data_IF_160416099887
#
_entry.id   IF_160416099887
#
_cell.length_a   1.000
_cell.length_b   1.000
_cell.length_c   1.000
_cell.angle_alpha   90.00
_cell.angle_beta   90.00
_cell.angle_gamma   90.00
#
_symmetry.space_group_name_H-M   'P 1'
#
loop_
_entity.id
_entity.type
_entity.pdbx_description
1 polymer ?
#
# COMPACT_ATOMS: atom_id res chain seq x y z
N UNK A 1 28.23 39.36 -15.71
CA UNK A 1 28.35 37.65 -15.46
C UNK A 1 27.08 37.47 -15.43
N UNK A 2 27.11 36.62 -16.54
CA UNK A 2 25.66 36.02 -16.84
C UNK A 2 26.07 34.47 -16.93
N UNK A 3 25.47 33.59 -15.90
CA UNK A 3 25.00 32.42 -15.74
C UNK A 3 23.47 31.84 -16.66
N UNK A 4 23.98 30.95 -17.50
CA UNK A 4 22.88 30.23 -17.86
C UNK A 4 22.97 28.53 -17.14
N UNK A 5 22.37 28.35 -16.66
CA UNK A 5 21.95 27.00 -15.97
C UNK A 5 20.87 26.08 -16.17
N UNK A 6 20.65 24.88 -16.21
CA UNK A 6 19.89 24.15 -16.38
C UNK A 6 19.62 23.51 -14.75
N UNK A 7 18.52 23.09 -14.92
CA UNK A 7 17.96 22.63 -13.55
C UNK A 7 17.11 21.38 -14.14
N UNK A 8 17.42 19.94 -12.49
CA UNK A 8 16.63 18.87 -12.66
C UNK A 8 16.43 19.01 -11.26
N UNK A 9 15.13 18.46 -11.39
CA UNK A 9 14.04 17.97 -10.33
C UNK A 9 14.38 16.50 -9.95
N UNK A 10 14.95 16.05 -8.87
CA UNK A 10 14.85 14.85 -8.18
C UNK A 10 14.51 14.65 -6.83
N UNK A 11 14.28 13.74 -6.89
CA UNK A 11 13.71 12.75 -5.50
C UNK A 11 15.18 12.92 -4.50
N UNK A 12 15.30 12.91 -3.31
CA UNK A 12 16.35 12.77 -2.63
C UNK A 12 15.43 12.33 -1.11
N UNK A 13 16.33 10.78 -1.21
CA UNK A 13 15.69 10.30 0.29
C UNK A 13 16.95 10.61 1.45
N UNK A 14 15.88 11.32 2.58
CA UNK A 14 16.52 12.14 3.30
C UNK A 14 16.73 10.88 4.97
N UNK A 15 16.53 9.74 4.42
CA UNK A 15 15.97 9.04 5.89
C UNK A 15 15.37 7.65 5.78
N UNK A 16 15.41 6.36 6.32
CA UNK A 16 14.54 5.55 6.94
C UNK A 16 14.64 4.98 8.17
N UNK A 17 13.89 5.00 8.84
CA UNK A 17 13.31 4.21 10.20
C UNK A 17 13.27 3.23 10.43
N UNK A 18 12.82 2.01 11.07
CA UNK A 18 12.73 0.83 11.35
C UNK A 18 11.92 0.95 13.01
N UNK A 19 10.95 0.43 12.91
CA UNK A 19 10.53 0.27 14.55
C UNK A 19 9.76 -1.10 14.76
N UNK A 20 9.71 -2.13 15.43
CA UNK A 20 8.84 -2.79 16.14
C UNK A 20 8.21 -2.78 17.36
N UNK A 21 7.26 -2.70 17.50
CA UNK A 21 6.06 -2.73 18.67
C UNK A 21 5.07 -3.63 18.99
N UNK A 22 5.08 -4.07 20.06
CA UNK A 22 4.30 -5.05 20.80
C UNK A 22 2.65 -4.55 20.76
N UNK A 23 1.70 -4.84 20.19
CA UNK A 23 0.73 -4.57 20.82
C UNK A 23 0.10 -5.89 21.45
N UNK A 24 -0.45 -5.76 22.65
CA UNK A 24 -1.06 -6.29 24.07
C UNK A 24 -2.25 -5.54 24.56
N UNK A 25 -3.10 -6.30 24.43
CA UNK A 25 -4.92 -6.03 24.97
C UNK A 25 -5.13 -7.06 25.34
N UNK A 26 -6.34 -7.57 26.57
CA UNK A 26 -7.35 -8.07 26.61
C UNK A 26 -8.83 -8.02 26.12
N UNK A 27 -9.28 -8.19 25.19
CA UNK A 27 -10.49 -7.88 24.32
C UNK A 27 -11.81 -9.24 25.45
N UNK A 28 -12.63 -7.89 25.69
CA UNK A 28 -14.48 -8.69 26.45
C UNK A 28 -15.13 -8.99 24.94
N UNK A 29 -15.82 -10.25 25.13
CA UNK A 29 -16.60 -10.53 24.17
C UNK A 29 -17.86 -9.54 24.27
N UNK A 30 -18.39 -9.32 23.64
CA UNK A 30 -19.68 -7.96 24.05
C UNK A 30 -20.75 -9.06 23.57
N UNK A 31 -21.76 -8.41 24.56
CA UNK A 31 -23.35 -9.69 25.77
C UNK A 31 -23.83 -10.01 24.47
N UNK A 32 -23.77 -9.41 23.46
CA UNK A 32 -24.53 -9.78 22.10
C UNK A 32 -24.36 -11.05 21.47
N UNK A 33 -22.83 -11.29 21.56
CA UNK A 33 -22.50 -12.40 20.80
C UNK A 33 -22.17 -13.67 22.26
N UNK A 34 -22.19 -14.55 21.30
CA UNK A 34 -22.39 -15.97 22.13
C UNK A 34 -20.33 -16.38 22.57
N UNK A 35 -20.74 -17.12 23.93
CA UNK A 35 -19.36 -17.57 24.12
C UNK A 35 -18.57 -18.36 23.80
N UNK A 36 -17.17 -18.04 23.82
CA UNK A 36 -16.12 -18.95 23.24
C UNK A 36 -16.05 -20.18 23.65
N UNK A 37 -15.59 -20.82 22.46
CA UNK A 37 -15.35 -22.67 22.74
C UNK A 37 -13.72 -22.47 22.46
N UNK A 38 -13.85 -21.68 20.76
CA UNK A 38 -12.10 -22.23 20.37
C UNK A 38 -12.38 -21.18 19.37
N UNK A 39 -11.12 -20.48 18.87
CA UNK A 39 -10.70 -19.14 18.34
C UNK A 39 -10.45 -20.40 16.93
N UNK A 40 -11.05 -19.91 15.55
CA UNK A 40 -10.79 -21.02 14.71
C UNK A 40 -9.94 -20.00 13.63
N UNK A 41 -9.86 -18.82 13.91
CA UNK A 41 -8.93 -18.23 12.95
C UNK A 41 -8.91 -16.59 12.83
N UNK A 42 -7.84 -15.84 12.46
CA UNK A 42 -7.40 -14.36 13.35
C UNK A 42 -6.87 -14.62 12.42
N UNK A 43 -7.27 -12.46 12.00
CA UNK A 43 -6.37 -12.00 10.96
C UNK A 43 -6.44 -10.26 11.61
N UNK A 44 -5.62 -9.83 11.19
CA UNK A 44 -5.08 -8.71 11.37
C UNK A 44 -4.49 -7.52 10.15
N UNK A 45 -4.95 -6.12 10.13
CA UNK A 45 -4.91 -5.25 9.50
C UNK A 45 -4.39 -3.90 10.25
N UNK A 46 -3.80 -3.14 9.57
CA UNK A 46 -3.14 -2.63 10.15
C UNK A 46 -3.61 -0.88 9.01
N UNK A 47 -4.60 -0.20 10.12
CA UNK A 47 -5.01 1.54 9.66
C UNK A 47 -4.40 2.31 9.98
N UNK A 48 -3.92 2.57 9.50
CA UNK A 48 -3.10 4.53 9.62
C UNK A 48 -3.69 5.60 9.92
N UNK A 49 -4.21 6.30 10.90
CA UNK A 49 -4.62 7.20 10.92
C UNK A 49 -4.37 8.66 10.67
N UNK A 50 -2.89 8.91 10.65
CA UNK A 50 -2.09 9.97 10.86
C UNK A 50 -0.62 9.32 10.85
N UNK A 51 0.11 10.62 9.70
CA UNK A 51 1.20 9.81 9.60
C UNK A 51 1.70 11.65 9.60
N UNK A 52 3.10 12.06 10.13
CA UNK A 52 3.37 13.17 10.18
C UNK A 52 4.82 13.34 10.53
N UNK A 53 5.78 14.15 9.91
CA UNK A 53 6.71 14.81 10.33
C UNK A 53 6.50 15.39 11.23
N UNK A 54 7.35 15.47 12.38
CA UNK A 54 7.91 16.88 13.69
C UNK A 54 8.88 16.07 14.54
N UNK A 55 9.88 16.88 14.73
CA UNK A 55 11.03 17.41 15.74
C UNK A 55 12.05 15.98 15.23
N UNK A 56 12.38 16.20 13.94
CA UNK A 56 13.50 14.90 13.19
C UNK A 56 12.91 13.97 13.35
N UNK A 57 11.53 13.11 13.85
CA UNK A 57 10.87 12.37 13.39
C UNK A 57 9.53 11.99 12.92
N UNK A 58 9.07 10.69 12.56
CA UNK A 58 7.94 10.42 12.35
C UNK A 58 6.88 10.15 13.25
N UNK A 59 5.60 10.68 13.11
CA UNK A 59 4.96 10.02 13.76
C UNK A 59 4.08 9.12 13.32
N UNK A 60 4.15 7.98 13.99
CA UNK A 60 2.69 7.41 13.24
C UNK A 60 2.03 6.78 14.25
N UNK A 61 0.47 7.47 14.06
CA UNK A 61 -0.79 6.82 14.85
C UNK A 61 -1.79 6.14 13.84
N UNK A 62 -2.15 5.16 14.41
CA UNK A 62 -3.44 4.01 14.10
C UNK A 62 -4.08 3.20 14.84
N UNK A 63 -4.00 1.86 14.08
CA UNK A 63 -4.90 0.79 14.90
C UNK A 63 -4.46 -0.33 14.30
N UNK A 64 -4.54 -1.59 14.99
CA UNK A 64 -4.85 -2.73 14.40
C UNK A 64 -5.96 -3.12 14.75
N UNK A 65 -6.56 -2.99 13.70
CA UNK A 65 -8.10 -3.87 13.51
C UNK A 65 -7.66 -5.15 13.01
N UNK A 66 -8.63 -6.08 14.23
CA UNK A 66 -8.74 -7.77 14.25
C UNK A 66 -9.65 -8.57 13.66
N UNK A 67 -9.85 -9.01 13.19
CA UNK A 67 -11.16 -10.49 12.97
C UNK A 67 -10.67 -11.87 13.85
N UNK A 68 -11.66 -12.03 14.54
CA UNK A 68 -11.44 -13.29 14.76
C UNK A 68 -12.81 -14.25 14.44
N UNK A 69 -12.50 -15.34 14.01
CA UNK A 69 -13.84 -16.54 14.00
C UNK A 69 -13.45 -17.51 14.90
N UNK A 70 -14.55 -17.91 15.55
CA UNK A 70 -14.75 -18.81 16.28
C UNK A 70 -15.74 -19.44 16.67
N UNK A 71 -15.56 -20.73 17.00
CA UNK A 71 -16.41 -21.95 17.55
C UNK A 71 -16.94 -21.62 19.00
N UNK A 72 -18.26 -21.37 18.99
CA UNK A 72 -19.64 -20.99 20.03
C UNK A 72 -19.65 -22.47 20.94
N UNK A 73 -18.95 -21.88 22.47
CA UNK A 73 -19.69 -22.87 23.40
C UNK A 73 -20.96 -23.98 23.62
N UNK A 74 -22.06 -22.61 23.34
CA UNK A 74 -23.19 -23.51 23.32
C UNK A 74 -24.36 -24.39 22.62
N UNK A 75 -23.30 -24.45 21.53
CA UNK A 75 -24.46 -25.00 19.97
C UNK A 75 -23.34 -25.60 19.24
N UNK A 76 -23.96 -26.67 19.18
CA UNK A 76 -22.97 -28.00 18.22
C UNK A 76 -22.40 -27.25 16.94
N UNK A 77 -21.49 -27.16 16.85
CA UNK A 77 -20.61 -26.58 15.59
C UNK A 77 -20.82 -25.27 15.03
N UNK A 78 -21.87 -24.41 16.02
CA UNK A 78 -22.08 -23.13 15.64
C UNK A 78 -20.73 -22.06 15.61
N UNK A 79 -20.59 -21.46 14.22
CA UNK A 79 -19.29 -20.01 14.36
C UNK A 79 -19.99 -19.19 14.17
N UNK A 80 -19.31 -17.90 14.76
CA UNK A 80 -19.23 -16.47 15.02
C UNK A 80 -18.00 -15.90 14.72
N UNK A 81 -18.43 -14.80 14.43
CA UNK A 81 -17.47 -13.86 14.36
C UNK A 81 -16.83 -12.15 15.72
N UNK A 82 -15.77 -11.92 15.64
CA UNK A 82 -15.50 -10.73 16.43
C UNK A 82 -15.10 -9.85 15.96
N UNK A 83 -15.31 -8.52 15.70
CA UNK A 83 -14.23 -7.27 15.20
C UNK A 83 -13.73 -6.50 16.39
N UNK A 84 -12.41 -6.56 16.38
CA UNK A 84 -12.25 -5.39 17.54
C UNK A 84 -10.56 -4.69 16.90
N UNK A 85 -10.39 -3.01 17.99
CA UNK A 85 -8.97 -2.80 17.45
C UNK A 85 -8.20 -2.37 18.60
N UNK A 86 -6.56 -2.60 18.37
CA UNK A 86 -6.38 -1.86 19.38
C UNK A 86 -5.52 -0.43 18.39
N UNK A 87 -5.73 0.54 19.41
CA UNK A 87 -4.96 1.77 18.84
C UNK A 87 -3.26 1.87 18.94
N UNK A 88 -2.67 2.48 18.26
CA UNK A 88 -0.76 1.99 18.92
C UNK A 88 -0.57 3.83 18.32
N UNK A 89 0.16 4.37 18.71
CA UNK A 89 1.16 5.57 18.42
C UNK A 89 2.49 4.96 18.78
N UNK A 90 3.76 5.68 17.53
CA UNK A 90 4.72 5.25 17.29
C UNK A 90 5.59 6.28 17.16
N UNK A 91 6.96 6.33 17.32
CA UNK A 91 7.49 7.89 17.14
C UNK A 91 8.73 7.05 16.34
N UNK A 92 8.82 7.82 15.12
CA UNK A 92 10.48 6.92 14.27
C UNK A 92 11.53 7.84 14.19
N UNK A 93 12.16 7.87 14.59
CA UNK A 93 13.75 9.02 14.88
C UNK A 93 14.51 8.51 12.97
N UNK A 94 14.11 9.90 12.49
CA UNK A 94 15.08 9.82 10.85
C UNK A 94 15.99 11.06 11.39
N UNK A 95 17.35 10.64 10.73
CA UNK A 95 17.92 11.21 10.73
C UNK A 95 18.13 12.24 9.42
N UNK A 96 18.27 14.07 9.48
CA UNK A 96 18.14 14.51 8.27
C UNK A 96 16.73 14.42 7.70
N UNK A 97 15.48 14.73 8.63
CA UNK A 97 14.32 14.87 7.94
C UNK A 97 14.14 16.27 8.50
N UNK A 98 13.71 16.56 7.24
CA UNK A 98 13.63 17.84 6.84
C UNK A 98 12.24 18.34 7.34
N UNK A 99 11.77 19.77 7.40
CA UNK A 99 10.47 20.02 8.57
C UNK A 99 9.50 19.65 6.82
N UNK A 100 9.61 20.63 5.63
CA UNK A 100 8.90 19.98 4.52
C UNK A 100 9.36 18.61 4.08
N UNK A 101 9.97 18.25 4.39
CA UNK A 101 10.17 16.49 3.86
C UNK A 101 8.36 15.49 3.65
N UNK A 102 8.49 14.98 2.55
CA UNK A 102 7.05 14.04 2.20
C UNK A 102 7.42 13.03 3.50
N UNK A 103 6.80 12.15 4.27
CA UNK A 103 6.95 11.05 4.49
C UNK A 103 5.72 10.13 4.44
N UNK A 104 6.11 9.16 4.63
CA UNK A 104 5.78 7.37 4.58
C UNK A 104 6.09 6.87 5.42
N UNK A 105 4.71 6.26 5.59
CA UNK A 105 4.65 4.61 6.45
C UNK A 105 4.25 3.32 6.10
N UNK A 106 4.29 2.47 6.56
CA UNK A 106 4.39 1.45 5.93
C UNK A 106 4.25 0.13 7.28
N UNK A 107 3.57 -0.39 7.44
CA UNK A 107 3.46 -1.70 8.58
C UNK A 107 3.27 -2.87 8.06
N UNK A 108 3.76 -4.23 8.97
CA UNK A 108 3.66 -4.95 8.44
C UNK A 108 3.33 -5.94 9.51
N UNK A 109 2.62 -7.19 9.96
CA UNK A 109 2.03 -7.58 11.32
C UNK A 109 3.07 -8.95 11.25
N UNK A 110 4.33 -8.47 11.63
CA UNK A 110 5.18 -10.15 11.84
C UNK A 110 4.22 -11.49 12.76
N UNK A 111 3.61 -11.35 13.44
CA UNK A 111 3.19 -12.18 13.98
C UNK A 111 1.63 -11.39 14.72
N UNK A 112 0.39 -12.59 14.86
CA UNK A 112 -0.62 -12.32 15.46
C UNK A 112 -1.13 -13.19 16.67
N UNK A 113 -1.49 -13.54 17.55
CA UNK A 113 -1.79 -14.60 18.58
C UNK A 113 -3.60 -14.31 18.94
N UNK A 114 -4.45 -15.04 19.10
CA UNK A 114 -5.34 -14.54 19.76
C UNK A 114 -5.35 -15.73 21.24
N UNK A 115 -5.34 -16.23 22.01
CA UNK A 115 -5.41 -16.62 23.62
C UNK A 115 -6.69 -16.53 24.20
N UNK A 116 -7.50 -17.37 24.19
CA UNK A 116 -8.87 -17.77 24.76
C UNK A 116 -8.55 -17.77 26.80
N UNK A 117 -8.84 -16.66 27.61
CA UNK A 117 -8.34 -16.71 28.72
C UNK A 117 -9.75 -17.25 29.61
N UNK A 118 -11.14 -16.68 28.81
CA UNK A 118 -12.26 -17.80 29.47
C UNK A 118 -13.21 -17.70 28.17
N UNK A 119 -14.35 -18.15 28.15
CA UNK A 119 -15.58 -18.22 27.10
C UNK A 119 -16.06 -16.75 26.61
N UNK A 120 -15.57 -15.11 27.65
CA UNK A 120 -16.00 -13.98 27.56
C UNK A 120 -14.86 -12.99 27.24
N UNK A 121 -13.48 -13.76 27.33
CA UNK A 121 -12.44 -12.82 27.27
C UNK A 121 -11.49 -13.14 26.48
N UNK A 122 -10.52 -12.27 26.04
CA UNK A 122 -9.48 -12.73 24.64
C UNK A 122 -8.12 -11.98 25.12
N UNK A 123 -7.03 -12.81 25.31
CA UNK A 123 -5.89 -12.08 24.91
C UNK A 123 -5.11 -12.08 23.52
N UNK A 124 -5.10 -10.25 22.91
CA UNK A 124 -4.69 -10.45 21.76
C UNK A 124 -3.33 -9.78 21.56
N UNK A 125 -2.28 -10.37 20.70
CA UNK A 125 -1.24 -9.99 20.78
C UNK A 125 -0.57 -9.94 19.64
N UNK A 126 0.07 -8.72 18.77
CA UNK A 126 0.41 -8.86 17.65
C UNK A 126 2.14 -8.01 18.17
N UNK A 127 2.93 -8.54 16.69
CA UNK A 127 4.09 -8.14 16.31
C UNK A 127 4.06 -7.08 15.53
N UNK A 128 3.81 -5.87 15.29
CA UNK A 128 3.90 -4.86 14.03
C UNK A 128 5.41 -4.06 13.86
N UNK A 129 5.85 -4.36 12.46
CA UNK A 129 6.89 -3.25 12.40
C UNK A 129 6.32 -2.30 11.08
N UNK A 130 6.83 -1.41 11.85
CA UNK A 130 6.63 0.05 11.46
C UNK A 130 8.32 0.38 10.64
N UNK A 131 7.63 0.76 9.56
CA UNK A 131 9.28 1.22 8.57
C UNK A 131 8.39 3.04 7.73
N UNK A 132 9.30 3.72 8.36
CA UNK A 132 8.90 4.94 7.67
C UNK A 132 9.99 5.42 7.21
N UNK A 133 9.68 6.39 5.88
CA UNK A 133 10.55 6.97 4.85
C UNK A 133 10.59 8.22 5.05
N UNK A 134 11.33 9.07 4.66
CA UNK A 134 11.19 10.56 4.55
C UNK A 134 12.32 10.85 2.80
N UNK A 135 11.63 11.53 1.87
CA UNK A 135 11.85 12.17 0.46
C UNK A 135 11.19 13.46 0.24
N UNK A 136 12.60 14.48 0.07
CA UNK A 136 12.23 15.41 -0.68
C UNK A 136 12.46 15.76 -2.02
N UNK A 137 11.85 16.36 -2.78
CA UNK A 137 11.81 16.99 -4.09
C UNK A 137 12.68 17.88 -3.80
N UNK A 138 14.23 18.17 -4.85
CA UNK A 138 15.47 18.41 -4.38
C UNK A 138 15.56 19.59 -5.93
N UNK A 139 15.57 20.61 -6.21
CA UNK A 139 16.12 21.38 -7.49
C UNK A 139 17.12 22.01 -7.38
N UNK A 140 18.38 21.15 -8.01
CA UNK A 140 19.59 21.09 -8.75
C UNK A 140 19.29 22.06 -9.83
N UNK A 141 20.46 22.70 -9.41
CA UNK A 141 20.91 23.84 -10.83
C UNK A 141 22.44 23.52 -11.43
N UNK A 142 22.90 23.48 -12.54
CA UNK A 142 24.12 23.38 -12.83
C UNK A 142 24.16 24.48 -13.82
N UNK A 143 25.81 24.85 -14.36
CA UNK A 143 26.07 25.88 -15.10
C UNK A 143 26.39 25.33 -16.32
N UNK A 144 25.71 25.51 -16.88
CA UNK A 144 26.00 25.24 -18.58
C UNK A 144 26.60 25.72 -19.83
N UNK A 145 26.66 27.19 -19.42
CA UNK A 145 27.73 28.76 -20.32
C UNK A 145 27.32 29.86 -19.11
N UNK A 146 28.61 30.29 -19.26
CA UNK A 146 29.24 31.76 -18.39
C UNK A 146 29.22 32.61 -19.53
N UNK A 147 28.59 33.98 -19.59
CA UNK A 147 29.44 35.10 -20.33
C UNK A 147 30.07 35.93 -19.41
N UNK A 148 30.82 35.91 -19.54
CA UNK A 148 32.18 36.55 -19.06
C UNK A 148 33.01 37.67 -20.10
N UNK A 149 32.96 39.02 -19.69
CA UNK A 149 33.62 40.25 -20.73
C UNK A 149 35.00 39.54 -20.64
N UNK A 150 35.48 39.48 -21.57
CA UNK A 150 37.15 38.97 -21.99
C UNK A 150 37.29 37.79 -22.68
N UNK A 151 38.52 37.57 -22.96
CA UNK A 151 38.72 36.06 -23.77
C UNK A 151 39.00 35.10 -22.62
N UNK A 152 37.68 34.53 -22.93
CA UNK A 152 37.40 33.08 -21.86
C UNK A 152 37.51 32.05 -23.18
N UNK A 153 37.68 30.71 -22.66
CA UNK A 153 37.44 29.21 -22.97
C UNK A 153 36.86 28.90 -22.39
N UNK A 154 35.69 27.99 -22.55
CA UNK A 154 35.02 27.64 -21.97
C UNK A 154 35.10 26.10 -22.82
N UNK A 155 34.98 25.06 -21.80
CA UNK A 155 35.00 23.57 -21.93
C UNK A 155 34.13 23.32 -21.59
N UNK A 156 32.93 22.07 -22.23
CA UNK A 156 31.68 21.87 -21.94
C UNK A 156 31.94 19.91 -21.85
N UNK A 157 31.14 19.71 -21.41
CA UNK A 157 31.05 18.00 -21.17
C UNK A 157 29.18 17.87 -21.13
N UNK A 158 29.13 16.65 -21.96
CA UNK A 158 28.06 16.18 -21.84
C UNK A 158 27.48 15.46 -20.73
N UNK A 159 26.25 15.35 -20.07
CA UNK A 159 25.68 14.90 -18.63
C UNK A 159 24.75 14.15 -19.01
N UNK A 160 24.34 12.99 -19.05
CA UNK A 160 23.20 12.49 -18.66
C UNK A 160 22.66 12.00 -17.57
N UNK A 161 21.29 12.63 -17.09
CA UNK A 161 20.90 12.47 -16.01
C UNK A 161 19.15 12.26 -16.23
N UNK A 162 18.44 11.44 -15.32
CA UNK A 162 17.16 11.36 -14.72
C UNK A 162 16.51 13.07 -14.48
N UNK A 163 15.33 13.59 -14.93
CA UNK A 163 14.67 14.49 -14.35
C UNK A 163 13.52 14.24 -13.89
N UNK A 164 12.82 14.14 -12.62
CA UNK A 164 12.06 14.01 -11.98
C UNK A 164 10.86 15.31 -13.02
N UNK A 165 9.94 14.85 -13.55
CA UNK A 165 9.11 15.71 -14.37
C UNK A 165 7.67 15.91 -13.35
N UNK A 166 7.13 14.41 -12.80
CA UNK A 166 6.19 14.94 -11.83
C UNK A 166 6.26 13.30 -10.37
N UNK A 167 5.73 14.25 -9.81
CA UNK A 167 5.57 13.12 -8.69
C UNK A 167 4.15 13.69 -7.91
N UNK A 168 3.03 12.83 -7.88
CA UNK A 168 2.02 12.94 -7.31
C UNK A 168 1.33 11.77 -6.82
N UNK A 169 0.21 11.39 -5.42
CA UNK A 169 -0.17 10.32 -5.30
C UNK A 169 -1.97 10.43 -5.04
N UNK A 170 -2.47 9.91 -5.43
CA UNK A 170 -3.96 10.01 -5.51
C UNK A 170 -4.78 8.84 -4.82
N UNK A 171 -6.00 9.13 -4.77
CA UNK A 171 -6.16 7.91 -3.67
C UNK A 171 -7.83 7.66 -4.52
N UNK A 172 -7.73 6.44 -5.03
CA UNK A 172 -9.38 5.44 -6.40
C UNK A 172 -10.03 5.23 -5.03
N UNK A 173 -11.01 5.54 -5.29
CA UNK A 173 -12.50 4.64 -4.06
C UNK A 173 -13.03 4.15 -5.19
N UNK A 174 -13.13 2.98 -5.11
CA UNK A 174 -14.24 2.00 -6.29
C UNK A 174 -15.52 1.60 -5.48
N UNK A 175 -16.64 1.60 -5.98
CA UNK A 175 -17.82 1.15 -5.11
C UNK A 175 -18.43 -0.13 -6.08
N UNK A 176 -18.87 -1.00 -5.89
CA UNK A 176 -18.79 -2.36 -6.17
C UNK A 176 -20.20 -3.19 -5.68
N UNK A 177 -21.20 -3.25 -6.51
CA UNK A 177 -22.47 -3.80 -6.01
C UNK A 177 -22.71 -5.60 -6.64
N UNK A 178 -21.99 -6.53 -5.79
CA UNK A 178 -22.23 -7.96 -5.96
C UNK A 178 -23.69 -8.60 -5.73
N UNK A 179 -24.66 -8.78 -6.65
CA UNK A 179 -25.90 -9.58 -6.16
C UNK A 179 -25.56 -10.88 -6.07
N UNK A 180 -25.68 -11.49 -4.89
CA UNK A 180 -25.77 -13.07 -4.88
C UNK A 180 -26.86 -14.12 -5.93
N UNK A 181 -25.71 -15.09 -6.28
CA UNK A 181 -26.87 -15.73 -7.07
C UNK A 181 -28.10 -16.35 -6.88
N UNK A 182 -29.01 -16.27 -7.54
CA UNK A 182 -30.27 -16.97 -7.05
C UNK A 182 -30.41 -18.43 -6.40
N UNK A 183 -29.19 -18.96 -6.27
CA UNK A 183 -29.12 -20.55 -5.77
C UNK A 183 -28.07 -20.62 -4.47
N UNK A 184 -27.88 -19.25 -4.32
CA UNK A 184 -27.50 -18.63 -2.65
C UNK A 184 -28.42 -18.37 -2.06
N UNK A 185 -28.48 -18.85 -1.03
CA UNK A 185 -29.33 -18.23 0.44
C UNK A 185 -29.05 -16.74 0.19
N UNK A 186 -30.02 -16.09 1.03
CA UNK A 186 -29.55 -14.89 1.52
C UNK A 186 -29.00 -14.84 2.94
N UNK A 187 -27.99 -13.69 3.23
CA UNK A 187 -27.28 -13.57 4.15
C UNK A 187 -27.58 -13.04 5.37
N UNK A 188 -27.91 -13.65 6.36
CA UNK A 188 -27.89 -12.80 8.01
C UNK A 188 -26.88 -12.32 8.34
N UNK A 189 -25.65 -12.88 8.47
CA UNK A 189 -24.11 -12.25 9.07
C UNK A 189 -23.27 -12.98 8.26
N UNK A 190 -22.34 -11.36 7.54
CA UNK A 190 -20.89 -12.32 7.26
C UNK A 190 -20.42 -12.36 8.32
N UNK A 191 -19.49 -13.25 8.79
CA UNK A 191 -18.76 -14.30 9.50
C UNK A 191 -17.61 -13.90 9.35
N UNK A 192 -16.34 -14.10 7.63
CA UNK A 192 -15.68 -13.74 7.49
C UNK A 192 -15.41 -12.70 6.54
N UNK A 193 -14.47 -12.52 5.69
CA UNK A 193 -14.53 -11.70 4.57
C UNK A 193 -12.78 -11.73 4.40
N UNK A 194 -12.60 -11.68 2.48
CA UNK A 194 -11.19 -11.82 2.10
C UNK A 194 -11.64 -11.16 0.45
N UNK A 195 -10.61 -9.86 0.49
CA UNK A 195 -10.59 -9.12 -0.92
C UNK A 195 -9.29 -8.88 -1.45
N UNK A 196 -8.53 -9.39 -2.08
CA UNK A 196 -7.53 -9.28 -3.03
C UNK A 196 -7.64 -8.87 -4.04
N UNK A 197 -6.33 -7.86 -4.19
CA UNK A 197 -5.97 -7.46 -5.75
C UNK A 197 -4.89 -8.27 -5.83
N UNK A 198 -5.67 -8.88 -7.68
CA UNK A 198 -5.14 -9.68 -8.68
C UNK A 198 -4.88 -9.47 -9.76
N UNK A 199 -3.68 -9.38 -10.71
CA UNK A 199 -3.41 -9.44 -12.36
C UNK A 199 -3.39 -7.81 -12.28
N UNK A 200 -2.82 -7.07 -10.91
CA UNK A 200 -2.78 -5.49 -11.38
C UNK A 200 -1.59 -5.27 -12.52
N UNK A 201 -2.23 -4.16 -13.05
CA UNK A 201 -1.08 -3.90 -14.28
C UNK A 201 -1.45 -2.48 -14.21
N UNK A 202 -0.17 -1.33 -14.41
CA UNK A 202 -0.59 0.01 -14.38
C UNK A 202 0.32 0.46 -15.74
N UNK A 203 -0.08 1.13 -16.57
CA UNK A 203 0.51 1.93 -18.05
C UNK A 203 0.03 3.56 -17.71
N UNK A 204 0.30 4.52 -19.01
CA UNK A 204 -0.23 5.72 -18.94
C UNK A 204 -0.95 6.07 -20.25
N UNK A 205 -1.94 6.27 -20.02
CA UNK A 205 -2.62 6.62 -21.25
C UNK A 205 -3.43 7.60 -21.20
N UNK A 206 -3.17 9.05 -22.14
CA UNK A 206 -3.95 10.11 -22.26
C UNK A 206 -3.80 11.23 -21.12
N UNK A 207 -2.31 11.36 -20.96
CA UNK A 207 -2.50 12.08 -19.44
C UNK A 207 -2.89 11.77 -18.20
N UNK A 208 -3.33 10.02 -17.81
CA UNK A 208 -3.24 9.56 -16.80
C UNK A 208 -2.34 8.26 -16.76
N UNK A 209 -2.31 8.21 -15.37
CA UNK A 209 -1.82 6.55 -15.03
C UNK A 209 -3.14 5.67 -14.34
N UNK A 210 -2.77 4.71 -15.39
CA UNK A 210 -4.48 3.74 -15.37
C UNK A 210 -3.84 2.44 -14.40
N UNK A 211 -4.49 2.20 -13.91
CA UNK A 211 -3.90 0.75 -13.19
C UNK A 211 -5.74 -0.03 -13.14
N UNK A 212 -5.22 -1.09 -13.59
CA UNK A 212 -6.50 -2.01 -13.96
C UNK A 212 -5.93 -3.45 -13.18
N UNK A 213 -7.21 -3.92 -12.52
CA UNK A 213 -6.95 -5.53 -12.48
C UNK A 213 -7.98 -5.90 -11.57
N UNK A 214 -8.05 -7.07 -10.86
CA UNK A 214 -8.85 -7.77 -10.65
C UNK A 214 -9.35 -7.64 -9.04
N UNK A 215 -10.28 -7.72 -8.51
CA UNK A 215 -10.91 -7.65 -6.99
C UNK A 215 -11.50 -9.11 -6.68
N UNK A 216 -10.73 -9.96 -6.14
CA UNK A 216 -11.15 -10.99 -5.23
C UNK A 216 -12.05 -10.68 -4.31
N UNK A 217 -13.39 -10.71 -4.26
CA UNK A 217 -13.72 -10.35 -3.21
C UNK A 217 -14.75 -11.89 -2.58
N UNK A 218 -14.68 -12.34 -1.48
CA UNK A 218 -14.98 -13.10 -0.55
C UNK A 218 -15.22 -13.32 0.42
N UNK A 219 -16.62 -14.39 0.80
CA UNK A 219 -17.46 -14.14 1.89
C UNK A 219 -17.57 -15.32 2.62
N UNK A 220 -17.70 -15.60 3.76
CA UNK A 220 -18.26 -16.71 4.75
C UNK A 220 -18.90 -16.14 5.44
N UNK A 221 -20.49 -16.16 4.97
CA UNK A 221 -21.63 -16.25 5.72
C UNK A 221 -22.16 -16.95 6.63
N UNK A 222 -23.47 -16.96 7.55
CA UNK A 222 -24.72 -17.59 7.86
C UNK A 222 -25.66 -17.20 7.06
N UNK A 223 -26.29 -18.11 6.72
CA UNK A 223 -27.87 -17.83 6.18
C UNK A 223 -28.86 -17.39 6.73
N UNK A 224 -29.78 -16.62 6.39
CA UNK A 224 -30.82 -16.46 7.35
C UNK A 224 -32.28 -17.36 7.96
N UNK A 225 -32.05 -18.46 7.39
CA UNK A 225 -32.97 -19.61 7.64
C UNK A 225 -32.32 -19.87 9.17
N UNK A 226 -33.05 -20.95 9.65
CA UNK A 226 -33.26 -21.57 10.74
C UNK A 226 -32.16 -22.17 11.30
N UNK A 227 -31.33 -23.06 10.21
CA UNK A 227 -30.58 -24.02 10.21
C UNK A 227 -29.21 -23.33 10.45
N UNK A 228 -29.13 -21.54 9.97
CA UNK A 228 -28.08 -21.32 10.25
C UNK A 228 -26.50 -21.68 9.62
N UNK A 229 -26.72 -22.45 8.00
CA UNK A 229 -25.48 -23.16 7.46
C UNK A 229 -24.53 -21.72 7.49
N UNK A 230 -23.49 -22.41 7.42
CA UNK A 230 -22.20 -21.63 6.29
C UNK A 230 -22.38 -21.56 5.06
N UNK A 231 -22.32 -20.53 4.58
CA UNK A 231 -22.16 -20.55 3.01
C UNK A 231 -20.60 -19.70 2.65
N UNK A 232 -20.49 -20.20 1.55
CA UNK A 232 -19.22 -19.81 0.71
C UNK A 232 -19.24 -18.91 -0.32
N UNK A 233 -19.36 -17.81 -0.82
CA UNK A 233 -19.57 -17.20 -1.79
C UNK A 233 -18.06 -16.49 -2.19
N UNK A 234 -17.87 -16.42 -3.53
CA UNK A 234 -16.46 -15.76 -4.03
C UNK A 234 -17.03 -15.37 -5.31
N UNK A 235 -16.30 -14.21 -5.71
CA UNK A 235 -16.34 -13.47 -7.36
C UNK A 235 -14.99 -12.40 -7.46
N UNK A 236 -15.17 -12.15 -8.62
CA UNK A 236 -14.02 -11.25 -9.20
C UNK A 236 -14.79 -10.02 -10.06
N UNK A 237 -14.24 -8.68 -9.51
CA UNK A 237 -15.00 -7.63 -9.94
C UNK A 237 -13.63 -6.77 -10.32
N UNK A 238 -13.69 -6.18 -11.79
CA UNK A 238 -12.54 -5.74 -12.03
C UNK A 238 -12.72 -4.67 -11.67
N UNK A 239 -11.33 -4.45 -11.94
CA UNK A 239 -10.35 -2.86 -10.77
C UNK A 239 -10.24 -1.73 -11.81
N UNK A 240 -10.99 -0.31 -12.00
CA UNK A 240 -9.80 0.51 -12.58
C UNK A 240 -9.72 1.72 -12.13
N UNK A 241 -8.60 2.09 -11.73
CA UNK A 241 -8.14 3.21 -10.87
C UNK A 241 -7.67 4.52 -12.17
N UNK A 242 -8.08 5.75 -12.20
CA UNK A 242 -6.93 6.25 -13.05
C UNK A 242 -6.59 7.23 -12.24
N UNK A 243 -5.25 8.26 -11.98
CA UNK A 243 -4.79 8.92 -11.32
C UNK A 243 -4.15 9.85 -12.40
N UNK A 244 -4.29 11.37 -12.33
CA UNK A 244 -4.25 12.59 -13.27
C UNK A 244 -2.30 12.83 -13.24
N UNK A 245 -2.07 12.70 -14.62
CA UNK A 245 -0.60 12.13 -14.80
C UNK A 245 -0.01 13.76 -15.51
N UNK A 246 -0.28 14.95 -15.63
CA UNK A 246 -0.07 16.05 -16.35
C UNK A 246 1.66 16.25 -17.47
N UNK A 247 2.05 15.42 -16.73
CA UNK A 247 3.73 15.52 -16.95
C UNK A 247 4.02 13.87 -18.23
N UNK A 248 2.73 12.75 -18.37
CA UNK A 248 2.92 12.28 -19.61
C UNK A 248 3.26 12.21 -21.07
N UNK A 249 4.51 11.96 -21.28
CA UNK A 249 5.02 12.64 -22.71
C UNK A 249 5.67 11.18 -23.46
N UNK A 250 5.89 11.27 -24.72
CA UNK A 250 7.12 10.54 -25.60
C UNK A 250 8.36 10.33 -24.55
N UNK A 251 8.96 9.26 -24.68
CA UNK A 251 10.03 8.93 -23.74
C UNK A 251 10.09 9.07 -22.22
N UNK A 252 9.30 9.18 -21.67
CA UNK A 252 9.23 9.41 -20.13
C UNK A 252 9.01 8.00 -19.41
N UNK A 253 9.91 7.38 -18.26
CA UNK A 253 10.06 6.22 -17.51
C UNK A 253 8.69 6.77 -16.32
N UNK A 254 7.85 5.96 -15.94
CA UNK A 254 6.69 5.36 -15.23
C UNK A 254 7.40 5.34 -13.99
N UNK A 255 6.52 5.26 -12.87
CA UNK A 255 6.98 4.06 -11.74
C UNK A 255 5.75 4.41 -11.10
N UNK A 256 4.53 3.61 -11.21
CA UNK A 256 3.16 3.73 -10.56
C UNK A 256 3.10 2.09 -9.69
N UNK A 257 2.78 2.28 -8.38
CA UNK A 257 2.38 1.75 -7.32
C UNK A 257 0.81 1.66 -6.94
N UNK A 258 0.24 0.93 -6.78
CA UNK A 258 -1.13 0.78 -6.51
C UNK A 258 -1.00 -0.07 -5.13
N UNK A 259 -1.65 0.46 -4.04
CA UNK A 259 -1.37 -0.29 -2.70
C UNK A 259 -3.12 0.07 -2.61
N UNK A 260 -3.54 -1.32 -1.67
CA UNK A 260 -5.06 -1.24 -1.01
C UNK A 260 -4.97 -0.41 0.33
N UNK A 261 -5.78 0.25 0.91
CA UNK A 261 -5.85 0.87 1.96
C UNK A 261 -6.95 0.80 2.82
N UNK A 262 -7.70 0.17 2.46
CA UNK A 262 -9.13 -0.18 3.03
C UNK A 262 -10.25 -0.71 1.94
N UNK A 263 -10.51 -1.71 2.57
CA UNK A 263 -11.53 -3.19 1.87
C UNK A 263 -12.56 -3.29 2.52
N UNK A 264 -13.54 -3.07 2.08
CA UNK A 264 -15.22 -2.71 3.03
C UNK A 264 -16.22 -3.64 2.51
N UNK A 265 -16.88 -4.73 2.86
CA UNK A 265 -17.60 -5.49 2.44
C UNK A 265 -18.96 -5.27 2.88
N UNK A 266 -20.03 -4.95 2.57
CA UNK A 266 -20.99 -4.61 3.50
C UNK A 266 -22.19 -5.53 2.70
N UNK A 267 -23.35 -5.94 3.46
CA UNK A 267 -25.03 -6.88 2.98
C UNK A 267 -25.43 -5.11 3.04
N UNK A 268 -26.87 -5.36 1.54
CA UNK A 268 -27.30 -4.56 1.79
C UNK A 268 -28.85 -5.41 1.58
N UNK A 269 -30.05 -4.88 1.31
CA UNK A 269 -31.36 -5.58 0.80
C UNK A 269 -31.32 -5.02 -0.66
N UNK A 270 -32.09 -6.72 -1.38
CA UNK A 270 -32.74 -5.98 -2.72
C UNK A 270 -34.55 -4.92 -2.77
N UNK A 271 -34.17 -5.24 -3.81
CA UNK A 271 -35.93 -4.72 -4.04
C UNK A 271 -36.80 -5.18 -3.62
N UNK A 272 -36.66 -6.51 -3.17
CA UNK A 272 -38.19 -7.46 -2.60
C UNK A 272 -37.65 -7.01 -1.19
N UNK A 273 -36.56 -6.47 -0.39
CA UNK A 273 -36.02 -6.13 1.10
C UNK A 273 -35.32 -7.51 1.39
N UNK A 274 -34.80 -8.56 1.00
CA UNK A 274 -33.46 -9.81 1.07
C UNK A 274 -32.67 -9.59 1.07
N UNK A 275 -32.02 -9.65 1.68
CA UNK A 275 -30.04 -9.42 2.44
C UNK A 275 -29.42 -9.98 1.29
N UNK A 276 -29.10 -9.64 0.10
CA UNK A 276 -28.90 -10.46 -0.91
C UNK A 276 -27.61 -9.77 -1.73
N UNK A 277 -27.18 -8.57 -1.35
CA UNK A 277 -26.52 -7.43 -2.32
C UNK A 277 -25.44 -7.01 -1.25
N UNK A 278 -24.19 -7.78 -1.57
CA UNK A 278 -22.95 -7.41 -1.16
C UNK A 278 -22.18 -6.24 -1.82
N UNK A 279 -22.25 -5.04 -1.14
CA UNK A 279 -21.87 -3.59 -1.61
C UNK A 279 -20.00 -3.70 -0.91
N UNK A 280 -19.39 -3.82 -1.53
CA UNK A 280 -17.56 -3.63 -1.76
C UNK A 280 -17.31 -2.38 -2.31
N UNK A 281 -16.46 -1.70 -1.05
CA UNK A 281 -16.24 -0.36 -0.73
C UNK A 281 -14.68 -0.31 -1.01
N UNK A 282 -13.95 -0.18 -1.48
CA UNK A 282 -12.39 -0.32 -1.84
C UNK A 282 -11.88 0.84 -2.35
N UNK A 283 -10.51 1.40 -1.33
CA UNK A 283 -9.62 2.49 -1.97
C UNK A 283 -8.15 1.99 -1.87
N UNK A 284 -7.91 2.28 -2.92
CA UNK A 284 -6.32 2.29 -3.28
C UNK A 284 -5.47 3.38 -3.88
N UNK A 285 -4.38 3.74 -2.97
CA UNK A 285 -3.27 4.32 -2.74
C UNK A 285 -3.02 4.31 -4.25
N UNK A 286 -2.56 5.32 -5.28
CA UNK A 286 -2.00 5.25 -6.52
C UNK A 286 -0.90 6.36 -6.47
N UNK A 287 0.47 5.81 -6.47
CA UNK A 287 1.53 6.47 -6.35
C UNK A 287 2.34 6.59 -7.43
N UNK A 288 2.27 7.73 -7.93
CA UNK A 288 2.98 8.09 -9.74
C UNK A 288 4.21 8.95 -9.95
N UNK A 289 5.16 8.40 -10.35
CA UNK A 289 6.53 9.22 -10.51
C UNK A 289 6.90 9.39 -11.96
N UNK A 290 7.37 10.27 -12.47
CA UNK A 290 7.67 10.22 -13.86
C UNK A 290 8.84 11.10 -14.10
N UNK A 291 9.52 10.00 -14.90
CA UNK A 291 10.99 10.61 -15.13
C UNK A 291 11.52 10.86 -16.72
N UNK A 292 12.05 11.48 -16.96
CA UNK A 292 12.62 11.44 -18.51
C UNK A 292 14.30 11.69 -18.40
N UNK A 293 15.18 10.78 -19.31
CA UNK A 293 16.31 11.06 -19.33
C UNK A 293 17.07 12.20 -19.83
N UNK A 294 17.59 13.17 -19.73
CA UNK A 294 18.13 14.15 -20.61
C UNK A 294 19.59 14.19 -20.59
N UNK A 295 19.93 14.48 -21.82
CA UNK A 295 21.19 15.16 -22.04
C UNK A 295 21.55 16.63 -21.85
N UNK A 296 22.24 16.79 -21.05
CA UNK A 296 22.53 18.22 -21.37
C UNK A 296 24.00 18.88 -21.44
N UNK A 297 24.49 19.53 -21.74
CA UNK A 297 25.61 20.26 -21.83
C UNK A 297 26.05 21.24 -20.54
N UNK A 298 27.48 20.74 -19.23
CA UNK A 298 27.63 21.47 -18.30
C UNK A 298 29.15 21.79 -18.61
N UNK A 299 29.32 23.27 -18.23
CA UNK A 299 30.24 23.80 -17.83
C UNK A 299 31.55 23.13 -17.07
N UNK A 300 32.49 22.21 -17.55
CA UNK A 300 33.35 21.51 -16.66
C UNK A 300 34.64 22.47 -16.67
N UNK A 301 35.06 23.54 -17.36
CA UNK A 301 36.32 24.17 -17.07
C UNK A 301 36.29 25.12 -17.97
N UNK A 302 37.08 26.37 -17.28
CA UNK A 302 36.96 28.02 -17.63
C UNK A 302 38.77 28.00 -17.78
N UNK A 303 38.91 28.84 -18.95
CA UNK A 303 40.51 29.36 -19.25
C UNK A 303 40.93 30.71 -19.23
N UNK A 304 41.29 31.61 -19.39
CA UNK A 304 41.96 32.57 -19.93
C UNK A 304 43.12 32.92 -19.53
N UNK A 305 44.13 33.16 -21.03
CA UNK A 305 45.57 33.79 -20.93
C UNK A 305 45.31 35.10 -20.61
N UNK A 306 45.12 35.76 -19.92
CA UNK A 306 44.96 36.99 -19.90
C UNK A 306 44.78 37.57 -18.15
N UNK A 307 43.84 36.47 -17.99
CA UNK A 307 43.21 36.46 -16.04
C UNK A 307 43.03 35.13 -15.72
N UNK A 308 43.28 35.27 -14.16
CA UNK A 308 43.74 33.75 -13.42
C UNK A 308 42.27 33.57 -13.18
N UNK A 309 41.30 32.69 -13.67
CA UNK A 309 40.31 32.36 -13.49
C UNK A 309 40.74 31.00 -11.99
N UNK A 310 39.87 30.98 -11.28
CA UNK A 310 39.62 29.99 -10.42
C UNK A 310 38.64 29.59 -10.08
N UNK A 311 37.91 28.32 -10.95
CA UNK A 311 36.79 27.72 -10.60
C UNK A 311 36.48 26.95 -9.33
N UNK A 312 35.62 26.83 -8.47
CA UNK A 312 35.38 26.25 -7.52
C UNK A 312 34.57 25.03 -7.87
N UNK A 313 35.39 24.26 -8.23
CA UNK A 313 34.45 22.64 -8.98
C UNK A 313 33.79 22.28 -7.62
N UNK A 314 32.59 21.44 -7.84
CA UNK A 314 31.88 20.75 -7.36
C UNK A 314 31.72 19.24 -8.15
N UNK A 315 31.75 18.03 -7.50
CA UNK A 315 31.68 16.85 -7.62
C UNK A 315 30.07 16.66 -7.97
N UNK A 316 29.27 15.62 -8.74
CA UNK A 316 28.09 15.42 -8.52
C UNK A 316 27.88 14.35 -9.40
N UNK A 317 26.97 13.26 -8.68
CA UNK A 317 26.71 12.04 -9.29
C UNK A 317 25.39 12.31 -9.84
N UNK A 318 24.88 11.77 -11.08
CA UNK A 318 24.23 11.44 -12.04
C UNK A 318 23.59 9.90 -11.71
N UNK A 319 22.21 9.78 -11.91
CA UNK A 319 21.75 8.98 -11.99
C UNK A 319 21.25 8.22 -13.53
N UNK A 320 21.37 7.24 -13.41
CA UNK A 320 20.62 6.79 -14.99
C UNK A 320 19.97 5.52 -15.29
N UNK A 321 18.94 4.99 -15.80
CA UNK A 321 17.92 4.37 -15.57
C UNK A 321 18.62 3.36 -17.04
N UNK A 322 19.34 2.13 -16.34
CA UNK A 322 20.40 1.12 -16.88
C UNK A 322 19.34 0.24 -17.60
N UNK A 323 18.14 -0.28 -16.90
CA UNK A 323 17.35 -1.59 -17.09
C UNK A 323 16.27 -1.40 -16.41
N UNK A 324 14.87 -1.67 -16.78
CA UNK A 324 13.70 -1.75 -16.52
C UNK A 324 13.23 -2.84 -16.52
N UNK A 325 12.70 -3.66 -16.10
CA UNK A 325 12.16 -5.51 -16.57
C UNK A 325 11.06 -5.64 -15.42
N UNK A 326 10.15 -6.80 -15.98
CA UNK A 326 9.38 -7.38 -14.65
C UNK A 326 9.26 -8.34 -15.43
N UNK A 327 9.18 -9.25 -14.27
CA UNK A 327 8.74 -10.86 -14.84
C UNK A 327 7.71 -11.43 -13.79
N UNK A 328 7.01 -12.20 -14.74
CA UNK A 328 5.72 -13.47 -13.84
C UNK A 328 6.24 -14.73 -13.84
N UNK A 329 5.89 -14.99 -12.97
CA UNK A 329 6.26 -16.58 -12.32
C UNK A 329 5.24 -17.35 -12.16
N UNK A 330 4.97 -18.46 -12.69
CA UNK A 330 3.70 -19.22 -12.09
C UNK A 330 4.40 -20.24 -11.14
N UNK A 331 3.95 -20.49 -10.04
CA UNK A 331 4.64 -21.41 -9.41
C UNK A 331 3.10 -22.54 -8.44
N UNK A 332 3.39 -23.46 -9.21
CA UNK A 332 1.85 -24.66 -8.91
C UNK A 332 2.92 -25.93 -8.16
N UNK A 333 2.34 -25.97 -7.05
CA UNK A 333 2.85 -26.71 -6.05
C UNK A 333 0.96 -28.01 -5.79
N UNK A 334 1.47 -29.60 -5.52
CA UNK A 334 0.51 -30.28 -5.20
C UNK A 334 0.61 -30.50 -3.71
N UNK A 335 -0.05 -30.08 -2.56
CA UNK A 335 0.02 -30.46 -1.34
C UNK A 335 -0.95 -31.74 -1.35
N UNK A 336 -0.34 -32.84 -0.42
CA UNK A 336 -1.14 -33.98 0.14
C UNK A 336 -1.73 -33.81 1.57
N UNK A 337 -2.78 -33.72 1.54
CA UNK A 337 -3.86 -33.49 2.75
C UNK A 337 -3.77 -34.91 3.55
N UNK A 338 -2.29 -35.13 5.28
CA UNK A 338 -2.75 -36.07 5.57
C UNK A 338 -4.15 -36.77 5.73
N UNK A 339 -4.50 -38.11 5.45
CA UNK A 339 -5.53 -38.92 6.02
C UNK A 339 -6.13 -38.39 6.90
N UNK A 340 -6.92 -37.62 7.26
CA UNK A 340 -8.06 -36.74 8.41
C UNK A 340 -9.44 -38.01 7.73
N UNK A 341 -9.94 -37.79 9.26
CA UNK A 341 -11.43 -38.80 9.74
C UNK A 341 -12.47 -37.98 8.87
N UNK A 342 -11.91 -36.33 8.48
CA UNK A 342 -13.48 -36.21 7.89
C UNK A 342 -12.74 -35.38 6.57
N UNK A 343 -14.03 -35.09 5.92
CA UNK A 343 -14.02 -34.43 4.52
C UNK A 343 -13.76 -33.36 4.42
N UNK A 344 -12.63 -32.77 3.48
CA UNK A 344 -12.96 -31.47 3.04
C UNK A 344 -13.75 -31.05 2.06
N UNK A 345 -14.71 -30.16 2.69
CA UNK A 345 -15.78 -29.37 2.04
C UNK A 345 -15.36 -28.52 1.20
N UNK A 346 -14.70 -27.76 1.54
CA UNK A 346 -14.56 -25.91 1.14
C UNK A 346 -12.95 -25.73 1.27
N UNK A 347 -12.38 -25.12 0.71
CA UNK A 347 -11.35 -23.97 0.38
C UNK A 347 -11.59 -22.89 0.71
N UNK A 348 -11.67 -22.33 2.03
CA UNK A 348 -11.89 -20.71 2.17
C UNK A 348 -11.22 -20.03 1.97
N UNK A 349 -9.72 -19.72 2.23
CA UNK A 349 -8.96 -19.02 2.10
C UNK A 349 -7.28 -19.95 2.10
N UNK A 350 -6.59 -19.04 1.07
CA UNK A 350 -5.44 -19.39 0.66
C UNK A 350 -4.43 -18.14 1.00
N UNK A 351 -2.91 -17.86 1.74
CA UNK A 351 -2.29 -17.08 1.98
C UNK A 351 -1.11 -17.55 1.27
N UNK A 352 -0.37 -16.69 1.03
CA UNK A 352 0.85 -17.13 0.80
C UNK A 352 2.16 -16.07 0.99
N UNK A 353 3.38 -16.63 1.42
CA UNK A 353 4.76 -15.41 1.77
C UNK A 353 5.69 -15.84 1.21
#
# INVERSE_FOLDING_TARGET
MELEKVKIHRIQQNGTAVSQITLDDDYNVPDYRPDIMKVLKENGELRFDEVKAANKAVWVKGSLVFHILYQCEQSDGKISCLKGEIPFQEKLNIDGLQENGEVHAAGEIEDLTVGVINSRKLSIRAVVVLRASAEEQVLEEFTSRLELPGDYQQKTGTWGALNLLASCRDVCRQKSEIVLPSNKPNVREILWRSVELRNVESHVEDGKAVVTGEILAAVLYSEEEESERLQWYETTVPLECAADCDAAGENCIFKISAVPLSAELEIKPDYDGEERILVLELSVSVDVRVWREEEMELLTDLYSLREKAVPVVRERIGERLLVKNAAKCRVTEQLEIPESQEKILQICACEGT
#
